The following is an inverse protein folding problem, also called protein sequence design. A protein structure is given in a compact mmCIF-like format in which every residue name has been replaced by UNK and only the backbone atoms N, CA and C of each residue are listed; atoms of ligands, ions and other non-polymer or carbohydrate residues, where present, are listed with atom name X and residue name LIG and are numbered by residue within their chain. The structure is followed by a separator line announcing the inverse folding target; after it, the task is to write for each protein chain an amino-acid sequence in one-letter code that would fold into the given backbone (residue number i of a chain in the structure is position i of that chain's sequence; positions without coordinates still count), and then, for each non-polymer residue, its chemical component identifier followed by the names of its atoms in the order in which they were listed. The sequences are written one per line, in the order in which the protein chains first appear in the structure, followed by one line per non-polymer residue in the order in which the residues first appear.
data_IF_149842629656
#
_entry.id   IF_149842629656
#
_cell.length_a   1.000
_cell.length_b   1.000
_cell.length_c   1.000
_cell.angle_alpha   90.00
_cell.angle_beta   90.00
_cell.angle_gamma   90.00
#
_symmetry.space_group_name_H-M   'P 1'
#
loop_
_entity.id
_entity.type
_entity.pdbx_description
1 polymer ?
#
# COMPACT_ATOMS: atom_id res chain seq x y z
N UNK A 1 -51.42 19.32 -53.57
CA UNK A 1 -51.22 20.66 -52.39
C UNK A 1 -49.99 20.00 -51.50
N UNK A 2 -48.95 20.43 -51.57
CA UNK A 2 -47.28 20.26 -51.07
C UNK A 2 -47.28 20.83 -49.78
N UNK A 3 -48.11 20.07 -48.71
CA UNK A 3 -47.49 20.45 -47.52
C UNK A 3 -46.33 21.31 -47.14
N UNK A 4 -45.84 22.12 -47.27
CA UNK A 4 -44.85 23.05 -47.04
C UNK A 4 -44.56 22.66 -45.30
N UNK A 5 -43.98 22.09 -45.21
CA UNK A 5 -43.35 21.61 -43.80
C UNK A 5 -42.72 22.83 -42.96
N UNK A 6 -43.11 24.06 -42.46
CA UNK A 6 -42.68 25.09 -41.65
C UNK A 6 -41.47 24.36 -41.26
N UNK A 7 -40.60 24.70 -41.01
CA UNK A 7 -39.05 24.24 -40.32
C UNK A 7 -39.41 25.22 -39.33
N UNK A 8 -39.35 24.90 -38.13
CA UNK A 8 -39.12 25.59 -37.09
C UNK A 8 -37.97 26.03 -36.88
N UNK A 9 -37.21 27.23 -37.16
CA UNK A 9 -36.03 27.44 -36.78
C UNK A 9 -36.11 28.47 -35.28
N UNK A 10 -35.27 27.74 -34.58
CA UNK A 10 -35.40 28.53 -33.17
C UNK A 10 -34.73 29.59 -33.43
N UNK A 11 -35.65 30.83 -32.76
CA UNK A 11 -35.49 31.94 -32.81
C UNK A 11 -33.56 32.49 -33.05
N UNK A 12 -33.12 31.91 -32.38
CA UNK A 12 -31.55 31.65 -32.03
C UNK A 12 -30.46 31.47 -33.08
N UNK A 13 -31.53 30.71 -33.94
CA UNK A 13 -30.49 30.13 -35.21
C UNK A 13 -29.41 30.42 -35.87
N UNK A 14 -28.13 30.57 -35.60
CA UNK A 14 -27.69 31.80 -36.25
C UNK A 14 -26.12 30.38 -37.38
N UNK A 15 -26.55 29.94 -37.70
CA UNK A 15 -25.63 28.41 -38.64
C UNK A 15 -26.24 28.60 -40.06
N UNK A 16 -25.14 28.09 -40.61
CA UNK A 16 -24.40 28.38 -42.17
C UNK A 16 -25.51 27.23 -42.95
N UNK A 17 -25.20 26.87 -44.01
CA UNK A 17 -25.90 25.67 -44.67
C UNK A 17 -24.77 24.75 -45.32
N UNK A 18 -24.92 22.80 -45.56
CA UNK A 18 -24.08 22.28 -45.80
C UNK A 18 -23.56 21.84 -44.74
N UNK A 19 -22.35 21.04 -45.02
CA UNK A 19 -21.20 19.85 -44.05
C UNK A 19 -20.75 20.48 -43.44
N UNK A 20 -20.90 20.37 -41.97
CA UNK A 20 -19.86 21.33 -41.12
C UNK A 20 -18.72 20.20 -40.58
N UNK A 21 -17.58 21.12 -40.51
CA UNK A 21 -16.26 20.33 -40.17
C UNK A 21 -15.97 20.89 -38.70
N UNK A 22 -15.60 19.73 -37.61
CA UNK A 22 -15.38 20.32 -36.07
C UNK A 22 -14.03 20.85 -36.15
N UNK A 23 -13.34 22.03 -35.58
CA UNK A 23 -12.17 22.91 -35.62
C UNK A 23 -11.66 22.38 -34.08
N UNK A 24 -12.18 22.69 -33.49
CA UNK A 24 -12.05 22.71 -32.30
C UNK A 24 -13.03 22.91 -31.10
N UNK A 25 -12.28 22.34 -29.69
CA UNK A 25 -13.39 23.15 -28.12
C UNK A 25 -12.66 23.86 -27.98
N UNK A 26 -13.66 25.03 -27.64
CA UNK A 26 -12.93 25.94 -26.28
C UNK A 26 -13.79 25.64 -25.30
N UNK A 27 -13.39 25.74 -24.03
CA UNK A 27 -14.09 26.13 -23.01
C UNK A 27 -13.76 27.18 -22.04
N UNK A 28 -14.34 27.78 -21.63
CA UNK A 28 -14.88 28.64 -20.53
C UNK A 28 -14.29 28.50 -19.28
N UNK A 29 -12.89 29.41 -18.67
CA UNK A 29 -12.44 28.76 -17.83
C UNK A 29 -13.33 29.23 -16.05
N UNK A 30 -13.12 28.19 -15.32
CA UNK A 30 -14.00 27.72 -14.46
C UNK A 30 -13.76 29.51 -13.29
N UNK A 31 -15.21 29.28 -12.57
CA UNK A 31 -14.88 30.56 -11.01
C UNK A 31 -13.88 30.21 -10.12
N UNK A 32 -13.53 29.27 -9.79
CA UNK A 32 -12.54 28.72 -9.42
C UNK A 32 -11.25 29.06 -9.65
N UNK A 33 -11.17 28.86 -10.90
CA UNK A 33 -9.82 29.76 -11.74
C UNK A 33 -9.43 31.29 -11.07
N UNK A 34 -10.94 31.84 -11.51
CA UNK A 34 -10.97 33.40 -11.38
C UNK A 34 -10.78 33.73 -10.10
N UNK A 35 -11.06 32.73 -8.66
CA UNK A 35 -10.87 33.62 -7.48
C UNK A 35 -9.28 32.83 -7.32
N UNK A 36 -8.72 31.65 -7.74
CA UNK A 36 -7.57 31.39 -7.63
C UNK A 36 -6.23 32.30 -8.12
N UNK A 37 -6.57 32.62 -9.38
CA UNK A 37 -5.52 32.86 -10.31
C UNK A 37 -6.35 34.23 -11.22
N UNK A 38 -6.37 35.17 -10.99
CA UNK A 38 -7.42 36.17 -12.09
C UNK A 38 -6.85 36.31 -12.87
N UNK A 39 -5.53 36.61 -13.07
CA UNK A 39 -4.29 36.74 -14.80
C UNK A 39 -4.34 35.41 -15.10
N UNK A 40 -5.22 34.35 -14.72
CA UNK A 40 -5.01 33.39 -15.69
C UNK A 40 -6.00 33.20 -16.21
N UNK A 41 -7.24 33.24 -15.31
CA UNK A 41 -8.65 33.17 -15.93
C UNK A 41 -9.09 34.84 -17.16
N UNK A 42 -8.29 35.62 -16.96
CA UNK A 42 -8.03 36.76 -18.17
C UNK A 42 -7.71 35.92 -19.66
N UNK A 43 -6.55 35.88 -19.40
CA UNK A 43 -5.73 34.57 -20.19
C UNK A 43 -6.74 33.66 -21.16
N UNK A 44 -7.41 32.79 -20.15
CA UNK A 44 -7.85 32.09 -20.76
C UNK A 44 -9.10 32.70 -21.71
N UNK A 45 -10.05 33.51 -21.23
CA UNK A 45 -10.59 34.34 -21.21
C UNK A 45 -10.61 35.45 -22.94
N UNK A 46 -9.00 35.62 -23.00
CA UNK A 46 -8.36 36.45 -24.21
C UNK A 46 -8.12 35.11 -25.19
N UNK A 47 -7.95 33.90 -24.74
CA UNK A 47 -8.14 33.01 -26.07
C UNK A 47 -9.23 32.15 -26.42
N UNK A 48 -10.94 32.99 -25.68
CA UNK A 48 -11.32 32.77 -26.83
C UNK A 48 -11.82 33.28 -28.06
N UNK A 49 -12.14 31.77 -29.11
CA UNK A 49 -12.38 31.73 -30.29
C UNK A 49 -13.17 32.93 -30.95
N UNK A 50 -13.24 34.14 -31.75
CA UNK A 50 -14.08 35.44 -32.03
C UNK A 50 -15.32 34.82 -32.21
N UNK A 51 -16.28 33.54 -32.60
CA UNK A 51 -17.34 32.95 -32.77
C UNK A 51 -18.22 33.14 -31.88
N UNK A 52 -17.55 32.64 -30.69
CA UNK A 52 -17.79 31.98 -29.32
C UNK A 52 -18.15 33.47 -28.51
N UNK A 53 -19.78 33.23 -28.58
CA UNK A 53 -20.46 34.37 -27.87
C UNK A 53 -20.83 33.62 -26.48
N UNK A 54 -20.36 32.77 -25.78
CA UNK A 54 -20.52 32.01 -24.58
C UNK A 54 -21.70 31.22 -24.93
N UNK A 55 -22.94 31.71 -26.02
CA UNK A 55 -24.18 31.05 -25.74
C UNK A 55 -23.85 29.93 -27.57
N UNK A 56 -24.60 28.99 -27.32
CA UNK A 56 -25.18 28.13 -28.75
C UNK A 56 -25.58 28.88 -29.91
N UNK A 57 -24.86 28.82 -31.36
CA UNK A 57 -25.44 29.22 -32.16
C UNK A 57 -26.52 28.26 -33.12
N UNK A 58 -26.93 27.16 -32.30
CA UNK A 58 -27.83 26.33 -32.79
C UNK A 58 -29.35 26.42 -32.04
N UNK A 59 -28.92 27.08 -30.56
CA UNK A 59 -30.42 27.09 -29.84
C UNK A 59 -30.27 27.94 -28.57
N UNK A 60 -28.78 28.95 -28.91
CA UNK A 60 -29.03 30.06 -27.96
C UNK A 60 -28.56 29.78 -26.85
N UNK A 61 -28.51 28.37 -26.03
CA UNK A 61 -28.27 28.36 -24.79
C UNK A 61 -26.69 28.54 -24.11
N UNK A 62 -26.91 29.23 -23.39
CA UNK A 62 -25.08 29.40 -22.75
C UNK A 62 -24.63 28.11 -22.09
N UNK A 63 -23.64 28.03 -22.97
CA UNK A 63 -22.93 26.56 -22.94
C UNK A 63 -21.16 26.97 -22.46
N UNK A 64 -20.46 26.29 -21.40
CA UNK A 64 -19.67 26.12 -21.09
C UNK A 64 -18.43 25.97 -22.11
N UNK A 65 -18.83 24.44 -22.78
CA UNK A 65 -17.82 23.79 -23.41
C UNK A 65 -18.23 23.92 -24.98
N UNK A 66 -17.52 24.74 -25.78
CA UNK A 66 -17.66 25.23 -27.05
C UNK A 66 -17.45 24.32 -27.83
N UNK A 67 -18.11 23.36 -28.78
CA UNK A 67 -17.51 22.97 -29.91
C UNK A 67 -17.64 24.18 -31.14
N UNK A 68 -16.49 24.31 -31.69
CA UNK A 68 -16.08 25.18 -32.74
C UNK A 68 -16.30 24.41 -33.74
N UNK A 69 -17.15 24.94 -34.77
CA UNK A 69 -17.80 24.44 -36.27
C UNK A 69 -17.21 25.26 -37.40
N UNK A 70 -16.60 24.28 -38.43
CA UNK A 70 -16.51 25.51 -39.84
C UNK A 70 -17.92 24.91 -40.79
N UNK A 71 -18.54 25.77 -41.41
CA UNK A 71 -19.22 25.19 -42.86
C UNK A 71 -18.20 25.06 -44.17
N UNK A 72 -18.89 24.97 -44.57
CA UNK A 72 -18.28 24.91 -46.37
C UNK A 72 -18.35 26.47 -46.99
N UNK A 73 -18.52 27.29 -45.91
CA UNK A 73 -18.42 29.02 -46.77
C UNK A 73 -17.30 29.86 -45.51
N UNK A 74 -16.73 28.84 -44.99
CA UNK A 74 -15.21 28.96 -43.77
C UNK A 74 -16.01 29.85 -42.92
N UNK A 75 -17.68 29.64 -42.63
CA UNK A 75 -17.55 30.55 -41.39
C UNK A 75 -17.44 29.54 -40.13
N UNK A 76 -17.71 29.90 -39.18
CA UNK A 76 -17.53 29.56 -37.57
C UNK A 76 -18.75 29.86 -36.68
N UNK A 77 -19.14 28.68 -36.35
CA UNK A 77 -20.11 28.77 -35.45
C UNK A 77 -19.42 27.70 -33.74
N UNK A 78 -20.15 28.68 -32.77
CA UNK A 78 -19.77 27.58 -31.29
C UNK A 78 -21.16 27.32 -30.85
N UNK A 79 -21.32 25.55 -30.81
CA UNK A 79 -22.18 24.97 -30.54
C UNK A 79 -21.86 23.97 -29.54
N UNK A 80 -22.97 23.61 -28.83
CA UNK A 80 -22.95 22.49 -27.71
C UNK A 80 -22.90 21.18 -28.24
N UNK A 81 -22.12 20.02 -27.06
CA UNK A 81 -22.66 18.84 -27.67
C UNK A 81 -23.74 18.10 -27.97
N UNK A 82 -24.52 18.77 -26.84
CA UNK A 82 -26.25 18.33 -27.35
C UNK A 82 -27.20 18.70 -28.70
N UNK A 83 -26.04 20.13 -29.04
CA UNK A 83 -26.38 20.46 -30.92
C UNK A 83 -25.88 19.90 -31.61
N UNK A 84 -24.72 19.53 -31.80
CA UNK A 84 -24.31 18.69 -32.89
C UNK A 84 -24.91 17.46 -32.88
N UNK A 85 -25.63 16.55 -32.15
CA UNK A 85 -25.99 15.77 -32.44
C UNK A 85 -27.86 16.12 -33.51
N UNK A 86 -28.05 17.46 -33.29
CA UNK A 86 -29.46 17.81 -33.89
C UNK A 86 -28.67 18.10 -35.32
N UNK A 87 -27.57 18.09 -35.43
CA UNK A 87 -27.21 18.65 -36.96
C UNK A 87 -27.20 17.51 -37.84
N UNK A 88 -27.34 16.21 -37.62
CA UNK A 88 -27.84 15.02 -38.30
C UNK A 88 -26.63 14.51 -39.43
N UNK A 89 -25.26 15.06 -38.60
CA UNK A 89 -24.23 14.30 -39.46
C UNK A 89 -23.48 13.76 -38.03
N UNK A 90 -23.16 12.14 -39.04
CA UNK A 90 -22.50 11.23 -37.83
C UNK A 90 -21.24 11.41 -37.52
N UNK A 91 -20.35 11.67 -38.51
CA UNK A 91 -19.09 12.12 -38.18
C UNK A 91 -18.50 13.16 -37.25
N UNK A 92 -19.42 14.26 -38.06
CA UNK A 92 -19.01 15.43 -36.04
C UNK A 92 -19.73 15.01 -35.09
N UNK A 93 -20.37 14.15 -34.63
CA UNK A 93 -20.83 13.31 -33.47
C UNK A 93 -19.57 12.22 -32.62
N UNK A 94 -19.35 11.76 -33.87
CA UNK A 94 -17.91 10.85 -33.65
C UNK A 94 -16.75 11.78 -32.92
N UNK A 95 -16.69 12.61 -34.08
CA UNK A 95 -15.22 13.54 -33.68
C UNK A 95 -15.48 14.37 -32.36
N UNK A 96 -16.91 14.98 -32.10
CA UNK A 96 -16.91 15.17 -30.88
C UNK A 96 -16.87 14.46 -29.83
N UNK A 97 -17.29 13.16 -30.03
CA UNK A 97 -17.10 12.02 -28.28
C UNK A 97 -15.68 12.05 -28.47
N UNK A 98 -14.92 11.88 -29.74
CA UNK A 98 -13.32 11.61 -29.07
C UNK A 98 -12.68 12.68 -28.66
N UNK A 99 -12.94 13.85 -29.14
CA UNK A 99 -12.48 14.99 -28.15
C UNK A 99 -12.82 15.34 -26.78
N UNK A 100 -13.96 14.91 -26.42
CA UNK A 100 -14.74 15.22 -25.28
C UNK A 100 -13.92 14.31 -24.51
N UNK A 101 -13.72 13.02 -25.27
CA UNK A 101 -13.02 12.15 -24.44
C UNK A 101 -11.52 11.82 -23.86
N UNK A 102 -11.01 12.75 -24.79
CA UNK A 102 -9.57 12.81 -24.66
C UNK A 102 -9.34 14.49 -23.62
N UNK A 103 -10.21 14.80 -23.36
CA UNK A 103 -10.02 15.77 -22.55
C UNK A 103 -10.30 15.55 -21.27
N UNK A 104 -11.34 14.84 -21.11
CA UNK A 104 -11.87 13.84 -19.58
C UNK A 104 -11.04 13.00 -19.49
N UNK A 105 -10.10 12.40 -20.30
CA UNK A 105 -9.00 11.81 -20.06
C UNK A 105 -7.33 12.23 -19.28
N UNK A 106 -7.29 13.20 -20.02
CA UNK A 106 -6.36 14.36 -19.14
C UNK A 106 -6.69 15.05 -17.80
N UNK A 107 -8.13 15.18 -17.68
CA UNK A 107 -8.18 15.89 -16.83
C UNK A 107 -8.28 14.69 -15.48
N UNK A 108 -8.38 13.73 -15.86
CA UNK A 108 -8.37 12.91 -14.64
C UNK A 108 -6.94 12.24 -14.50
N UNK A 109 -6.14 12.58 -15.39
CA UNK A 109 -4.86 12.01 -15.09
C UNK A 109 -4.09 13.15 -14.45
N UNK A 110 -4.80 14.41 -14.81
CA UNK A 110 -3.66 15.56 -14.19
C UNK A 110 -4.51 15.53 -12.74
N UNK A 111 -5.64 14.96 -12.11
CA UNK A 111 -6.30 14.55 -11.06
C UNK A 111 -5.49 13.91 -10.18
N UNK A 112 -4.99 12.75 -10.66
CA UNK A 112 -4.52 11.63 -10.16
C UNK A 112 -3.29 11.88 -10.02
N UNK A 113 -2.50 12.48 -10.55
CA UNK A 113 -1.32 12.50 -10.77
C UNK A 113 -1.20 14.23 -9.28
N UNK A 114 -1.85 14.54 -9.38
CA UNK A 114 -2.30 15.75 -7.84
C UNK A 114 -2.62 14.88 -6.24
N UNK A 115 -3.58 14.29 -6.29
CA UNK A 115 -3.46 13.12 -5.30
C UNK A 115 -2.58 12.25 -5.32
N UNK A 116 -1.54 11.57 -6.39
CA UNK A 116 -0.47 10.94 -5.97
C UNK A 116 0.50 11.80 -5.13
N UNK A 117 1.00 13.00 -5.91
CA UNK A 117 1.91 13.73 -5.08
C UNK A 117 1.24 14.53 -3.80
N UNK A 118 0.15 14.64 -3.54
CA UNK A 118 -0.17 15.00 -2.04
C UNK A 118 -0.54 13.70 -1.21
N UNK A 119 -0.36 12.25 -1.65
CA UNK A 119 -0.21 11.02 -1.21
C UNK A 119 1.36 11.30 -0.50
N UNK A 120 2.28 11.40 -1.35
CA UNK A 120 3.39 11.06 -1.36
C UNK A 120 4.46 11.86 -0.17
N UNK A 121 3.75 13.23 -0.16
CA UNK A 121 4.29 14.22 0.86
C UNK A 121 3.55 14.04 1.88
N UNK A 122 2.45 13.70 2.45
CA UNK A 122 1.89 12.94 3.71
C UNK A 122 2.88 11.87 3.52
N UNK A 123 2.63 11.00 3.13
CA UNK A 123 3.86 9.67 3.42
C UNK A 123 5.46 10.46 4.48
N UNK A 124 5.86 10.95 3.42
CA UNK A 124 7.32 11.52 3.56
C UNK A 124 7.28 12.64 4.61
N UNK A 125 6.09 13.48 5.12
CA UNK A 125 5.94 13.81 6.51
C UNK A 125 5.83 12.55 7.79
N UNK A 126 4.64 11.88 7.12
CA UNK A 126 4.81 10.95 8.21
C UNK A 126 6.12 10.25 8.71
N UNK A 127 6.84 9.76 7.54
CA UNK A 127 8.31 9.24 8.04
C UNK A 127 9.12 9.64 8.51
N UNK A 128 9.18 11.32 8.27
CA UNK A 128 10.33 12.11 8.80
C UNK A 128 10.07 12.82 10.36
N UNK A 129 8.55 12.66 11.00
CA UNK A 129 8.01 12.50 12.12
C UNK A 129 8.51 11.26 12.70
N UNK A 130 8.54 10.23 11.88
CA UNK A 130 8.53 9.00 13.09
C UNK A 130 10.48 9.13 13.17
N UNK A 131 10.93 9.57 12.22
CA UNK A 131 12.83 9.68 12.40
C UNK A 131 13.41 9.93 13.41
N UNK A 132 12.10 11.76 12.77
CA UNK A 132 12.60 12.68 14.65
C UNK A 132 12.68 12.32 15.53
N UNK A 133 11.23 11.52 15.89
CA UNK A 133 10.64 11.31 17.33
C UNK A 133 11.65 10.10 17.75
N UNK A 134 11.94 8.96 16.65
CA UNK A 134 13.11 7.80 17.60
C UNK A 134 14.57 7.63 17.05
N UNK A 135 15.24 9.21 17.01
CA UNK A 135 16.42 9.08 16.73
C UNK A 135 17.13 9.07 15.24
N UNK A 136 16.41 9.13 14.27
CA UNK A 136 16.96 8.60 13.00
C UNK A 136 15.95 7.85 12.46
N UNK A 137 15.63 6.75 13.14
CA UNK A 137 14.89 5.61 12.67
C UNK A 137 12.94 5.36 12.51
N UNK A 138 12.62 4.47 11.71
CA UNK A 138 11.23 4.63 11.71
C UNK A 138 11.09 3.75 12.72
N UNK A 139 9.64 3.31 12.78
CA UNK A 139 9.08 2.73 13.54
C UNK A 139 9.09 1.34 13.93
N UNK A 140 8.97 0.98 12.49
CA UNK A 140 9.47 -0.38 12.03
C UNK A 140 11.07 -0.97 12.27
N UNK A 141 11.79 0.55 12.21
CA UNK A 141 13.36 -0.21 12.22
C UNK A 141 13.60 -0.12 13.96
N UNK A 142 13.14 0.49 14.30
CA UNK A 142 13.00 0.27 16.16
C UNK A 142 12.34 -0.84 16.71
N UNK A 143 11.66 -1.55 16.25
CA UNK A 143 11.17 -2.74 16.53
C UNK A 143 11.79 -3.81 15.65
N UNK A 144 12.33 -3.74 14.94
CA UNK A 144 13.46 -5.00 14.64
C UNK A 144 14.68 -5.07 15.16
N UNK A 145 15.18 -3.79 15.66
CA UNK A 145 16.22 -3.62 16.71
C UNK A 145 16.09 -4.13 18.25
N UNK A 146 15.11 -3.57 18.63
CA UNK A 146 14.23 -4.28 19.73
C UNK A 146 14.05 -6.23 20.28
N UNK A 147 13.80 -6.49 18.71
CA UNK A 147 13.66 -7.73 18.69
C UNK A 147 14.90 -8.51 18.17
N UNK A 148 16.05 -8.02 17.61
CA UNK A 148 16.94 -8.15 17.89
C UNK A 148 17.96 -8.55 19.07
N UNK A 149 17.78 -7.45 19.84
CA UNK A 149 18.19 -7.31 21.29
C UNK A 149 17.59 -8.49 22.10
N UNK A 150 16.09 -8.83 22.19
CA UNK A 150 15.18 -9.44 22.86
C UNK A 150 16.02 -11.01 22.45
N UNK A 151 15.75 -11.08 20.95
CA UNK A 151 16.22 -12.68 20.75
C UNK A 151 17.93 -12.57 21.31
N UNK A 152 18.38 -11.90 20.97
CA UNK A 152 20.48 -12.04 21.88
C UNK A 152 20.04 -12.26 23.44
N UNK A 153 19.21 -11.17 24.19
CA UNK A 153 19.33 -11.54 25.83
C UNK A 153 17.83 -13.24 26.00
N UNK A 154 17.28 -13.23 25.02
CA UNK A 154 16.34 -14.86 25.43
C UNK A 154 17.91 -15.88 25.15
N UNK A 155 18.75 -15.76 23.72
CA UNK A 155 19.53 -16.73 24.14
C UNK A 155 21.11 -16.34 25.18
N UNK A 156 21.19 -15.28 26.02
CA UNK A 156 21.53 -15.82 27.02
C UNK A 156 21.22 -16.61 27.81
N UNK A 157 19.63 -16.04 28.43
CA UNK A 157 18.81 -16.69 29.24
C UNK A 157 18.90 -18.08 29.39
N UNK A 158 18.90 -18.36 28.06
CA UNK A 158 18.87 -20.01 27.65
C UNK A 158 20.33 -20.67 27.44
N UNK A 159 21.46 -20.14 27.31
CA UNK A 159 22.60 -20.68 28.17
C UNK A 159 22.59 -20.56 29.49
N UNK A 160 22.28 -19.93 30.20
CA UNK A 160 22.57 -19.51 31.51
C UNK A 160 21.79 -20.56 32.46
N UNK A 161 20.99 -20.98 31.86
CA UNK A 161 19.86 -21.71 32.68
C UNK A 161 19.79 -23.34 32.16
N UNK A 162 20.60 -23.36 31.02
CA UNK A 162 20.64 -24.89 30.03
C UNK A 162 22.62 -25.22 30.98
N UNK A 163 22.77 -24.38 31.00
CA UNK A 163 24.70 -24.40 32.03
C UNK A 163 24.61 -25.66 32.67
N UNK A 164 23.89 -26.30 33.54
CA UNK A 164 23.84 -27.31 34.51
C UNK A 164 23.86 -28.87 33.40
N UNK A 165 22.91 -28.63 32.70
CA UNK A 165 22.36 -29.89 31.80
C UNK A 165 24.06 -29.84 30.44
N UNK A 166 24.22 -28.90 29.97
CA UNK A 166 25.19 -28.63 28.92
C UNK A 166 26.18 -28.76 29.51
N UNK A 167 26.93 -29.01 30.96
CA UNK A 167 28.24 -29.34 31.19
C UNK A 167 28.33 -30.71 31.60
N UNK A 168 27.27 -31.45 31.96
CA UNK A 168 27.12 -32.85 31.81
C UNK A 168 27.10 -33.38 30.66
N UNK A 169 26.30 -32.85 29.79
CA UNK A 169 26.30 -33.33 27.63
C UNK A 169 28.15 -33.14 27.42
N UNK A 170 28.68 -32.27 27.66
CA UNK A 170 30.10 -31.83 27.51
C UNK A 170 31.15 -32.67 28.03
N UNK A 171 31.01 -33.10 29.29
CA UNK A 171 31.53 -34.40 30.14
C UNK A 171 31.26 -35.45 29.52
N UNK A 172 29.97 -35.78 28.84
CA UNK A 172 29.81 -37.07 28.03
C UNK A 172 30.52 -37.21 26.36
N UNK A 173 30.93 -36.02 26.28
CA UNK A 173 31.51 -36.10 24.88
C UNK A 173 30.59 -36.53 23.57
N UNK A 174 30.94 -36.50 22.15
CA UNK A 174 30.33 -36.84 21.42
C UNK A 174 29.53 -36.05 20.42
N UNK A 175 29.64 -36.49 19.15
CA UNK A 175 28.19 -36.15 18.53
C UNK A 175 26.89 -35.42 18.79
N UNK A 176 26.38 -36.12 19.21
CA UNK A 176 25.29 -36.16 19.83
C UNK A 176 24.97 -34.83 20.90
N UNK A 177 25.66 -35.30 21.94
CA UNK A 177 26.15 -34.37 23.25
C UNK A 177 26.47 -32.93 22.37
N UNK A 178 27.05 -32.68 21.91
CA UNK A 178 27.74 -31.33 21.33
C UNK A 178 26.12 -30.75 20.73
N UNK A 179 25.66 -31.66 19.57
CA UNK A 179 24.25 -30.98 18.89
C UNK A 179 23.76 -30.80 19.99
N UNK A 180 23.32 -31.18 21.15
CA UNK A 180 22.16 -30.91 21.94
C UNK A 180 22.53 -29.63 23.01
N UNK A 181 23.91 -29.85 23.78
CA UNK A 181 24.50 -28.67 24.00
C UNK A 181 24.23 -27.12 23.18
N UNK A 182 24.41 -26.92 22.15
CA UNK A 182 24.33 -25.81 20.97
C UNK A 182 23.13 -25.56 20.78
N UNK A 183 21.61 -26.37 20.74
CA UNK A 183 20.44 -26.80 20.69
C UNK A 183 20.25 -25.85 22.20
N UNK A 184 20.74 -26.15 23.23
CA UNK A 184 19.84 -26.19 24.65
C UNK A 184 20.58 -24.15 24.55
N UNK A 185 21.61 -23.79 23.99
CA UNK A 185 22.40 -23.02 24.27
C UNK A 185 21.45 -21.48 23.46
N UNK A 186 20.54 -22.36 22.45
CA UNK A 186 19.99 -21.76 21.16
C UNK A 186 18.60 -21.55 21.78
N UNK A 187 18.02 -21.95 22.67
CA UNK A 187 16.65 -22.22 23.37
C UNK A 187 15.70 -23.24 22.74
N UNK A 188 16.67 -24.52 22.06
CA UNK A 188 15.82 -25.39 21.95
C UNK A 188 15.77 -26.58 22.79
N UNK A 189 14.53 -27.18 23.12
CA UNK A 189 14.69 -28.16 24.28
C UNK A 189 14.28 -29.71 23.84
N UNK A 190 15.24 -30.33 24.20
CA UNK A 190 14.70 -31.89 23.52
C UNK A 190 13.19 -32.17 24.12
N UNK A 191 12.35 -33.41 23.25
CA UNK A 191 11.41 -33.58 23.53
C UNK A 191 11.63 -35.25 23.39
N UNK A 192 10.61 -36.04 23.71
CA UNK A 192 10.41 -37.16 23.10
C UNK A 192 11.30 -37.96 23.87
N UNK A 193 11.94 -38.54 22.76
CA UNK A 193 13.02 -39.73 23.15
C UNK A 193 14.16 -39.41 23.27
N UNK A 194 14.59 -37.89 22.85
CA UNK A 194 15.66 -37.62 23.24
C UNK A 194 16.00 -36.79 24.14
N UNK A 195 14.78 -36.33 25.41
CA UNK A 195 14.71 -35.84 26.49
C UNK A 195 15.07 -36.84 27.47
N UNK A 196 14.95 -38.36 27.21
CA UNK A 196 15.25 -39.75 27.85
C UNK A 196 16.36 -39.77 27.26
N UNK A 197 17.07 -39.23 26.31
CA UNK A 197 18.52 -39.96 26.27
C UNK A 197 19.11 -39.16 27.13
N UNK A 198 18.79 -37.49 27.53
CA UNK A 198 19.79 -36.68 27.67
C UNK A 198 19.63 -36.51 29.41
N UNK A 199 18.83 -37.20 29.86
CA UNK A 199 18.28 -37.25 31.39
C UNK A 199 19.12 -38.68 31.41
N UNK A 200 19.09 -39.88 30.63
CA UNK A 200 20.04 -40.73 31.18
C UNK A 200 21.22 -40.51 30.98
N UNK A 201 21.92 -39.85 30.16
CA UNK A 201 23.22 -39.06 30.03
C UNK A 201 24.03 -38.23 31.16
N UNK A 202 22.91 -37.83 31.54
CA UNK A 202 23.14 -36.60 32.44
C UNK A 202 23.09 -37.57 33.85
N UNK A 203 22.29 -38.40 34.11
CA UNK A 203 22.61 -39.02 35.68
C UNK A 203 23.52 -40.20 35.22
N UNK A 204 24.42 -40.63 34.69
CA UNK A 204 25.59 -41.54 34.32
C UNK A 204 26.53 -40.61 34.48
N UNK A 205 26.65 -39.44 33.93
CA UNK A 205 27.75 -38.53 34.03
C UNK A 205 27.56 -37.98 35.28
N UNK A 206 27.05 -37.29 35.86
CA UNK A 206 26.57 -37.28 37.59
C UNK A 206 27.09 -37.89 38.41
N UNK A 207 26.78 -39.51 38.89
CA UNK A 207 26.95 -40.27 39.34
C UNK A 207 28.75 -40.90 39.13
N UNK A 208 28.99 -40.89 37.19
CA UNK A 208 29.90 -42.26 36.83
C UNK A 208 29.61 -43.29 37.00
N UNK A 209 28.09 -43.50 37.11
CA UNK A 209 27.56 -45.36 37.23
C UNK A 209 26.82 -45.60 35.77
N UNK A 210 27.48 -46.85 35.43
CA UNK A 210 26.22 -47.39 34.67
C UNK A 210 24.74 -47.28 34.52
N UNK A 211 23.91 -47.44 34.07
CA UNK A 211 22.60 -47.13 33.66
C UNK A 211 22.29 -48.58 34.63
N UNK A 212 20.90 -48.02 35.42
CA UNK A 212 19.97 -49.31 36.51
C UNK A 212 21.37 -50.01 37.70
N UNK A 213 22.31 -48.82 37.79
CA UNK A 213 22.59 -49.53 39.28
C UNK A 213 22.47 -48.71 40.26
N UNK A 214 22.54 -49.05 41.85
CA UNK A 214 22.03 -48.56 42.72
C UNK A 214 22.17 -46.83 43.09
N UNK A 215 23.50 -46.33 42.66
CA UNK A 215 23.20 -44.92 42.27
C UNK A 215 23.00 -44.23 40.86
N UNK A 216 23.12 -44.88 40.38
CA UNK A 216 22.02 -44.36 38.72
C UNK A 216 20.83 -43.86 39.77
N UNK A 217 20.17 -45.63 39.78
CA UNK A 217 18.45 -45.30 40.14
C UNK A 217 18.22 -44.44 41.52
N UNK A 218 19.11 -44.14 42.38
CA UNK A 218 18.93 -43.28 43.33
C UNK A 218 19.14 -41.80 42.77
N UNK A 219 20.06 -41.57 41.53
CA UNK A 219 20.01 -40.10 41.25
C UNK A 219 19.26 -39.51 40.06
N UNK A 220 19.10 -40.75 39.65
CA UNK A 220 17.52 -40.56 38.26
C UNK A 220 17.04 -39.57 38.56
N UNK A 221 15.85 -39.51 39.25
CA UNK A 221 14.61 -38.55 39.89
C UNK A 221 15.04 -37.26 39.94
N UNK A 222 16.31 -37.01 40.57
CA UNK A 222 17.07 -35.52 40.36
C UNK A 222 17.54 -34.84 39.47
N UNK A 223 18.03 -35.74 38.45
CA UNK A 223 18.64 -35.42 37.10
C UNK A 223 17.30 -34.63 36.44
N UNK A 224 16.30 -35.94 36.40
CA UNK A 224 14.51 -35.96 35.43
C UNK A 224 14.51 -34.19 36.42
N UNK A 225 13.76 -34.19 37.44
CA UNK A 225 13.33 -33.07 38.27
C UNK A 225 14.70 -31.33 37.64
N UNK A 226 15.76 -31.56 37.38
CA UNK A 226 16.83 -30.73 36.62
C UNK A 226 16.68 -30.12 35.83
N UNK A 227 16.19 -31.44 34.58
CA UNK A 227 15.60 -31.42 33.33
C UNK A 227 14.58 -30.40 33.30
N UNK A 228 13.38 -31.25 34.30
CA UNK A 228 12.22 -30.37 33.98
C UNK A 228 11.91 -29.08 34.20
N UNK A 229 12.89 -28.63 35.40
CA UNK A 229 12.66 -27.19 35.70
C UNK A 229 13.66 -26.40 34.48
N UNK A 230 14.38 -26.83 34.00
CA UNK A 230 15.32 -26.40 32.64
C UNK A 230 13.92 -25.94 31.85
N UNK A 231 13.23 -26.90 31.89
CA UNK A 231 12.07 -26.95 30.69
C UNK A 231 11.42 -25.98 30.65
N UNK A 232 10.54 -25.77 32.55
CA UNK A 232 9.42 -24.96 32.28
C UNK A 232 9.84 -23.90 32.24
N UNK A 233 11.25 -23.45 32.99
CA UNK A 233 11.83 -21.78 32.19
C UNK A 233 12.15 -21.56 30.93
N UNK A 234 12.41 -22.82 30.02
CA UNK A 234 12.77 -22.62 28.97
C UNK A 234 11.02 -21.82 28.36
N UNK A 235 10.19 -22.76 28.74
CA UNK A 235 8.91 -22.27 27.81
C UNK A 235 8.18 -21.06 28.25
N UNK A 236 8.47 -20.36 29.32
CA UNK A 236 8.08 -19.12 29.71
C UNK A 236 8.74 -18.40 29.18
N UNK A 237 10.12 -18.56 28.82
CA UNK A 237 10.85 -17.59 27.63
C UNK A 237 10.30 -17.27 26.72
N UNK A 238 10.01 -18.62 26.04
CA UNK A 238 9.54 -19.02 24.77
C UNK A 238 8.36 -18.26 24.71
N UNK A 239 7.53 -18.15 25.12
CA UNK A 239 5.79 -17.85 25.43
C UNK A 239 5.61 -16.56 25.70
N UNK A 240 6.59 -15.71 26.35
CA UNK A 240 6.85 -14.34 26.27
C UNK A 240 7.59 -14.04 25.06
N UNK A 241 8.16 -14.42 24.48
CA UNK A 241 9.09 -13.66 23.32
C UNK A 241 7.76 -13.67 22.25
N UNK A 242 6.94 -15.57 21.92
CA UNK A 242 5.62 -15.41 21.42
C UNK A 242 4.38 -14.03 21.50
N UNK A 243 4.03 -13.62 22.19
CA UNK A 243 3.40 -12.87 22.91
C UNK A 243 3.69 -11.46 22.73
N UNK A 244 5.44 -11.48 22.73
CA UNK A 244 6.02 -9.89 22.15
C UNK A 244 5.65 -9.90 20.45
N UNK A 245 6.17 -11.22 19.95
CA UNK A 245 6.21 -11.19 18.44
C UNK A 245 4.71 -10.50 17.67
N UNK A 246 3.42 -11.78 18.08
CA UNK A 246 2.18 -11.35 18.27
C UNK A 246 1.54 -10.12 18.38
N UNK A 247 2.17 -9.33 19.78
CA UNK A 247 2.15 -7.95 20.06
C UNK A 247 2.24 -6.90 19.05
N UNK A 248 3.60 -6.73 18.60
CA UNK A 248 4.46 -6.05 17.85
C UNK A 248 4.46 -6.18 16.25
N UNK A 249 4.27 -7.42 16.00
CA UNK A 249 4.32 -7.72 13.94
C UNK A 249 2.70 -7.93 13.57
N UNK A 250 2.05 -8.42 14.40
CA UNK A 250 0.53 -8.93 13.95
C UNK A 250 0.81 -10.49 13.04
N UNK A 251 1.76 -11.31 13.77
CA UNK A 251 1.41 -12.43 13.57
C UNK A 251 -0.18 -13.09 13.99
N UNK A 252 -0.67 -13.47 12.80
CA UNK A 252 -1.67 -14.10 13.50
C UNK A 252 -1.40 -15.61 13.16
N UNK A 253 -1.43 -16.22 14.38
CA UNK A 253 -1.35 -17.65 14.37
C UNK A 253 -2.40 -18.44 13.30
#
# INVERSE_FOLDING_TARGET
MTEEKKELLHKHFRMGRGKYRLISIWSAPSNAVLESNPMGYNKMMAERPKCCNMVCDHCGTGIIHHFILEDEDKERFSVGSSCIEKLGQYDLVTAAQKMEKERQRQLRQERAEKKRAEQHAKYEAEIEEQRKKNGGLTDHEVLIEERKQRELDNKKKYSELSAPIVALLEKAGGNFCSDMADNLRNGSIPSGGAKRIVIEVMTKQHTGSRKNSKAYNAAHPEMEALFESVEAEFKVISEAHYAYLHKSFGFNS
#
